data_IF_847941332026
#
_entry.id   IF_847941332026
#
_cell.length_a   1.000
_cell.length_b   1.000
_cell.length_c   1.000
_cell.angle_alpha   90.00
_cell.angle_beta   90.00
_cell.angle_gamma   90.00
#
_symmetry.space_group_name_H-M   'P 1'
#
loop_
_entity.id
_entity.type
_entity.pdbx_description
1 polymer ?
#
# COMPACT_ATOMS: atom_id res chain seq x y z
N UNK A 1 27.72 -2.06 14.11
CA UNK A 1 27.85 -4.18 14.08
C UNK A 1 28.04 -4.72 15.59
N UNK A 2 28.91 -4.48 16.64
CA UNK A 2 28.65 -4.81 17.77
C UNK A 2 27.34 -4.90 18.71
N UNK A 3 26.32 -4.12 18.40
CA UNK A 3 24.83 -4.03 18.65
C UNK A 3 24.30 -4.95 18.25
N UNK A 4 24.50 -5.26 16.81
CA UNK A 4 23.31 -6.00 15.89
C UNK A 4 22.72 -7.69 16.77
N UNK A 5 22.25 -7.58 16.97
CA UNK A 5 21.33 -9.05 17.19
C UNK A 5 21.24 -10.42 15.99
N UNK A 6 22.04 -11.34 15.77
CA UNK A 6 22.03 -12.31 14.80
C UNK A 6 20.64 -13.07 15.45
N UNK A 7 20.22 -13.08 13.89
CA UNK A 7 18.91 -13.68 13.70
C UNK A 7 18.92 -14.83 12.42
N UNK A 8 18.79 -15.63 12.67
CA UNK A 8 18.92 -16.77 11.59
C UNK A 8 17.61 -18.56 11.99
N UNK A 9 17.12 -17.92 11.46
CA UNK A 9 16.19 -17.52 9.97
C UNK A 9 16.00 -16.40 10.33
N UNK A 10 15.64 -15.50 9.10
CA UNK A 10 14.60 -14.51 9.44
C UNK A 10 13.28 -14.15 8.81
N UNK A 11 12.42 -14.37 9.60
CA UNK A 11 11.15 -15.08 9.81
C UNK A 11 10.49 -13.37 9.45
N UNK A 12 10.97 -12.71 10.96
CA UNK A 12 9.36 -11.62 11.39
C UNK A 12 10.34 -10.62 10.84
N UNK A 13 9.36 -9.42 10.99
CA UNK A 13 9.66 -8.06 10.59
C UNK A 13 10.39 -7.44 11.83
N UNK A 14 10.23 -8.04 13.19
CA UNK A 14 11.68 -7.83 14.37
C UNK A 14 13.01 -7.89 13.75
N UNK A 15 12.64 -9.76 13.39
CA UNK A 15 14.18 -10.22 13.01
C UNK A 15 14.96 -9.28 12.08
N UNK A 16 14.37 -8.95 11.55
CA UNK A 16 15.20 -8.20 10.31
C UNK A 16 15.96 -6.96 10.69
N UNK A 17 15.28 -6.03 11.84
CA UNK A 17 15.49 -4.77 12.01
C UNK A 17 16.87 -5.38 13.19
N UNK A 18 16.47 -6.29 14.10
CA UNK A 18 17.61 -6.54 14.97
C UNK A 18 18.81 -7.20 14.83
N UNK A 19 19.22 -8.12 13.03
CA UNK A 19 19.61 -8.67 13.07
C UNK A 19 20.39 -7.29 12.40
N UNK A 20 20.55 -6.20 11.43
CA UNK A 20 20.63 -5.01 11.05
C UNK A 20 21.06 -4.08 11.64
N UNK A 21 20.52 -3.56 12.68
CA UNK A 21 20.49 -2.25 13.83
C UNK A 21 20.91 -2.63 14.94
N UNK A 22 20.27 -3.74 15.52
CA UNK A 22 20.06 -4.01 16.85
C UNK A 22 18.73 -3.40 17.84
N UNK A 23 18.58 -3.80 19.14
CA UNK A 23 17.71 -3.20 19.80
C UNK A 23 17.27 -1.66 19.80
N UNK A 24 18.33 -0.99 20.05
CA UNK A 24 17.84 0.57 20.62
C UNK A 24 17.34 1.50 19.42
N UNK A 25 18.33 0.88 18.62
CA UNK A 25 17.47 1.43 16.77
C UNK A 25 15.94 1.30 16.40
N UNK A 26 15.68 -0.61 16.66
CA UNK A 26 14.96 -0.70 16.68
C UNK A 26 13.40 -0.52 17.37
N UNK A 27 13.71 0.10 18.74
CA UNK A 27 12.55 0.50 19.62
C UNK A 27 12.65 1.72 19.18
N UNK A 28 13.49 2.58 19.12
CA UNK A 28 13.69 4.04 18.53
C UNK A 28 12.09 4.30 17.70
N UNK A 29 12.36 3.28 15.84
CA UNK A 29 12.30 3.61 15.07
C UNK A 29 11.56 2.74 14.21
N UNK A 30 11.50 1.44 14.63
CA UNK A 30 10.70 0.51 13.95
C UNK A 30 9.36 0.30 15.00
N UNK A 31 9.58 -0.61 16.43
CA UNK A 31 8.65 -0.97 17.08
C UNK A 31 7.25 0.06 17.00
N UNK A 32 7.52 0.93 17.85
CA UNK A 32 6.64 1.68 18.15
C UNK A 32 5.79 2.16 16.72
N UNK A 33 6.14 2.13 16.16
CA UNK A 33 5.07 2.94 14.74
C UNK A 33 4.93 1.26 13.89
N UNK A 34 5.58 0.23 14.23
CA UNK A 34 4.79 -1.13 13.55
C UNK A 34 3.35 -1.18 14.56
N UNK A 35 3.40 -1.16 15.52
CA UNK A 35 2.26 -1.56 16.65
C UNK A 35 1.40 -0.16 16.33
N UNK A 36 1.73 0.35 16.18
CA UNK A 36 0.83 1.77 15.59
C UNK A 36 -0.28 1.23 14.27
N UNK A 37 1.11 1.22 13.09
CA UNK A 37 0.09 1.10 11.76
C UNK A 37 -0.38 -0.31 11.57
N UNK A 38 -0.18 -1.53 12.31
CA UNK A 38 -0.24 -2.51 12.27
C UNK A 38 -1.76 -3.24 13.14
N UNK A 39 -0.92 -2.49 14.39
CA UNK A 39 -2.45 -3.25 15.55
C UNK A 39 -1.48 -4.36 16.11
N UNK A 40 0.09 -4.23 15.82
CA UNK A 40 0.33 -6.17 16.05
C UNK A 40 2.13 -5.23 16.32
N UNK A 41 2.90 -6.53 17.11
CA UNK A 41 4.08 -6.38 17.54
C UNK A 41 4.80 -6.78 15.74
N UNK A 42 6.27 -6.20 15.52
CA UNK A 42 6.96 -6.82 14.66
C UNK A 42 7.15 -7.88 14.40
N UNK A 43 7.60 -8.57 15.74
CA UNK A 43 7.70 -10.42 15.42
C UNK A 43 6.22 -11.06 15.52
N UNK A 44 5.02 -10.45 15.00
CA UNK A 44 3.88 -11.19 14.16
C UNK A 44 3.84 -10.95 12.99
N UNK A 45 4.31 -10.07 12.28
CA UNK A 45 4.57 -9.70 11.04
C UNK A 45 5.66 -10.33 10.13
N UNK A 46 5.40 -10.24 8.83
CA UNK A 46 6.26 -11.45 7.91
C UNK A 46 7.60 -10.10 7.77
N UNK A 47 8.77 -10.76 7.24
CA UNK A 47 9.99 -10.52 7.12
C UNK A 47 9.97 -9.02 6.35
N UNK A 48 8.88 -8.81 5.57
CA UNK A 48 9.07 -8.58 4.29
C UNK A 48 8.55 -6.88 4.07
N UNK A 49 7.34 -6.61 5.39
CA UNK A 49 6.55 -5.26 6.48
C UNK A 49 8.17 -4.34 6.37
N UNK A 50 9.03 -4.61 7.10
CA UNK A 50 10.25 -3.86 7.30
C UNK A 50 11.27 -3.43 6.43
N UNK A 51 11.21 -4.90 6.23
CA UNK A 51 12.75 -5.27 4.82
C UNK A 51 12.43 -3.82 3.57
N UNK A 52 10.88 -2.89 3.43
CA UNK A 52 10.92 -1.68 2.76
C UNK A 52 11.63 -0.94 3.50
N UNK A 53 11.89 -0.80 4.33
CA UNK A 53 13.10 0.09 4.90
C UNK A 53 14.61 0.40 4.92
N UNK A 54 14.99 0.09 3.48
CA UNK A 54 16.27 0.18 3.33
C UNK A 54 17.29 0.74 4.67
N UNK A 55 17.85 0.02 5.19
CA UNK A 55 18.98 0.17 6.41
C UNK A 55 20.03 0.90 5.61
N UNK A 56 21.05 2.07 5.88
CA UNK A 56 21.91 2.53 4.82
C UNK A 56 23.39 2.72 5.68
N UNK A 57 24.64 2.91 5.25
CA UNK A 57 25.81 2.95 5.65
C UNK A 57 26.73 4.48 5.02
N UNK A 58 25.68 5.16 4.16
CA UNK A 58 26.43 6.12 3.25
C UNK A 58 25.11 7.28 3.82
N UNK A 59 25.10 8.23 3.89
CA UNK A 59 24.43 9.69 3.79
C UNK A 59 23.45 9.80 2.62
N UNK A 60 23.05 8.84 1.83
CA UNK A 60 21.61 9.24 1.27
C UNK A 60 20.28 9.09 2.28
N UNK A 61 19.55 10.50 2.48
CA UNK A 61 18.42 10.64 3.04
C UNK A 61 17.03 10.74 2.09
N UNK A 62 17.63 10.16 0.66
CA UNK A 62 16.12 9.57 -0.21
C UNK A 62 15.49 8.82 0.79
N UNK A 63 13.98 8.56 0.82
CA UNK A 63 12.92 7.24 1.25
C UNK A 63 13.16 6.14 -0.05
N UNK A 64 13.50 6.85 -1.05
CA UNK A 64 13.40 5.79 -2.37
C UNK A 64 14.73 5.97 -3.26
N UNK A 65 15.39 4.63 -3.12
CA UNK A 65 16.51 4.66 -4.64
C UNK A 65 16.62 4.65 -5.71
N UNK A 66 15.21 4.60 -6.47
CA UNK A 66 14.77 4.40 -7.24
C UNK A 66 15.46 5.43 -8.23
N UNK A 67 15.43 4.94 -10.08
CA UNK A 67 16.58 5.77 -10.73
C UNK A 67 15.48 6.84 -11.30
N UNK A 68 14.33 6.62 -11.79
CA UNK A 68 13.17 7.17 -12.30
C UNK A 68 12.28 8.00 -10.54
N UNK A 69 11.98 9.20 -10.10
CA UNK A 69 11.37 9.60 -9.03
C UNK A 69 10.94 11.39 -9.67
N UNK A 70 9.32 10.93 -9.45
CA UNK A 70 8.37 12.04 -10.13
C UNK A 70 7.45 11.99 -9.98
N UNK A 71 6.41 12.96 -9.70
CA UNK A 71 4.98 13.46 -9.39
C UNK A 71 4.43 13.69 -10.19
N UNK A 72 3.23 13.21 -10.87
CA UNK A 72 2.26 13.74 -12.05
C UNK A 72 2.45 15.11 -11.87
N UNK A 73 2.97 16.21 -12.99
CA UNK A 73 2.92 17.74 -12.84
C UNK A 73 1.47 18.35 -12.97
N UNK A 74 0.03 17.81 -13.48
CA UNK A 74 -1.21 17.85 -12.97
C UNK A 74 -2.20 17.38 -11.99
N UNK A 75 -0.84 16.11 -11.43
CA UNK A 75 -1.81 15.27 -10.48
C UNK A 75 -1.99 13.63 -11.35
N UNK A 76 -2.29 12.99 -9.96
CA UNK A 76 -2.66 11.70 -10.80
C UNK A 76 -3.99 11.68 -11.14
N UNK A 77 -4.83 12.48 -11.61
CA UNK A 77 -6.06 12.34 -12.18
C UNK A 77 -6.52 12.99 -13.18
N UNK A 78 -5.67 14.21 -13.73
CA UNK A 78 -5.55 14.23 -14.86
C UNK A 78 -5.06 13.43 -15.50
N UNK A 79 -3.74 12.49 -15.33
CA UNK A 79 -3.02 11.31 -15.73
C UNK A 79 -4.25 10.22 -15.77
N UNK A 80 -4.80 9.84 -15.37
CA UNK A 80 -5.64 9.10 -15.74
C UNK A 80 -6.91 9.08 -16.24
N UNK A 81 -7.60 9.96 -16.19
CA UNK A 81 -8.67 11.10 -17.25
C UNK A 81 -7.72 10.84 -18.80
N UNK A 82 -6.61 11.25 -19.47
CA UNK A 82 -5.83 10.60 -20.30
C UNK A 82 -5.58 9.01 -20.81
N UNK A 83 -5.54 8.10 -19.46
CA UNK A 83 -5.16 6.99 -19.76
C UNK A 83 -6.73 6.83 -20.33
N UNK A 84 -7.71 6.88 -19.59
CA UNK A 84 -8.71 6.60 -19.93
C UNK A 84 -9.84 7.14 -21.19
N UNK A 85 -9.68 8.05 -21.37
CA UNK A 85 -9.55 8.91 -22.51
C UNK A 85 -9.50 8.21 -24.08
N UNK A 86 -10.24 7.53 -24.30
CA UNK A 86 -10.33 6.48 -25.31
C UNK A 86 -11.88 6.32 -26.06
N UNK A 87 -12.37 6.58 -27.26
CA UNK A 87 -13.54 5.93 -27.70
C UNK A 87 -13.96 4.24 -27.10
N UNK A 88 -13.17 3.35 -27.12
CA UNK A 88 -13.26 2.04 -26.39
C UNK A 88 -13.44 2.01 -25.37
N UNK A 89 -13.29 2.81 -24.32
CA UNK A 89 -13.36 2.73 -23.09
C UNK A 89 -14.80 3.55 -22.64
N UNK A 90 -15.47 2.83 -21.62
CA UNK A 90 -16.83 3.39 -21.47
C UNK A 90 -16.46 3.07 -19.65
N UNK A 91 -16.56 4.57 -19.01
CA UNK A 91 -16.42 4.43 -17.49
C UNK A 91 -17.47 4.76 -16.63
N UNK A 92 -18.14 3.91 -15.91
CA UNK A 92 -18.93 4.08 -14.88
C UNK A 92 -18.61 4.24 -13.58
N UNK A 93 -19.55 5.23 -12.84
CA UNK A 93 -18.69 5.70 -11.12
C UNK A 93 -19.58 5.26 -10.49
N UNK A 94 -19.55 5.08 -9.09
CA UNK A 94 -20.55 4.82 -7.96
C UNK A 94 -21.37 3.47 -8.51
N UNK A 95 -20.58 2.80 -9.24
CA UNK A 95 -21.25 1.06 -9.41
C UNK A 95 -20.72 -0.17 -8.97
N UNK A 96 -21.16 -1.01 -8.07
CA UNK A 96 -20.65 -2.00 -7.23
C UNK A 96 -20.40 -3.22 -8.37
N UNK A 97 -19.64 -3.44 -8.65
CA UNK A 97 -19.47 -4.82 -9.62
C UNK A 97 -20.19 -6.05 -9.50
N UNK A 98 -20.68 -6.18 -8.43
CA UNK A 98 -21.75 -7.77 -8.09
C UNK A 98 -23.11 -7.01 -8.42
N UNK A 99 -23.35 -5.85 -8.52
CA UNK A 99 -24.84 -5.41 -8.29
C UNK A 99 -25.15 -5.51 -10.79
N UNK A 100 -23.79 -5.28 -11.04
CA UNK A 100 -23.88 -4.97 -12.50
C UNK A 100 -23.56 -5.91 -13.43
N UNK A 101 -22.88 -6.98 -13.14
CA UNK A 101 -22.33 -8.14 -13.96
C UNK A 101 -23.39 -9.10 -14.32
N UNK A 102 -24.79 -9.09 -13.64
CA UNK A 102 -25.51 -9.89 -14.50
C UNK A 102 -26.05 -9.24 -15.56
N UNK A 103 -26.08 -7.93 -15.95
CA UNK A 103 -26.56 -7.23 -16.76
C UNK A 103 -25.53 -7.14 -18.21
N UNK A 104 -24.30 -7.12 -17.73
CA UNK A 104 -23.64 -6.48 -18.93
C UNK A 104 -22.85 -7.99 -19.51
N UNK A 105 -23.01 -7.67 -20.91
CA UNK A 105 -22.17 -8.87 -22.08
C UNK A 105 -20.90 -8.49 -21.69
N UNK A 106 -20.12 -9.68 -21.66
CA UNK A 106 -18.69 -9.53 -21.71
C UNK A 106 -17.73 -10.89 -22.18
N UNK A 107 -16.32 -10.90 -22.42
CA UNK A 107 -15.62 -11.75 -22.99
C UNK A 107 -14.67 -12.50 -22.03
N UNK A 108 -13.98 -11.35 -21.24
CA UNK A 108 -13.37 -11.46 -20.41
C UNK A 108 -13.36 -10.30 -19.16
N UNK A 109 -13.16 -10.71 -17.99
CA UNK A 109 -13.04 -9.82 -16.74
C UNK A 109 -11.33 -9.71 -15.96
N UNK A 110 -11.52 -8.52 -15.89
CA UNK A 110 -10.34 -7.76 -14.98
C UNK A 110 -10.77 -7.73 -13.88
N UNK A 111 -10.87 -8.37 -12.55
CA UNK A 111 -11.62 -7.98 -11.18
C UNK A 111 -9.53 -7.41 -10.58
N UNK A 112 -10.07 -6.48 -9.75
CA UNK A 112 -8.42 -5.65 -9.33
C UNK A 112 -9.55 -5.32 -7.55
N UNK A 113 -10.69 -5.55 -7.16
CA UNK A 113 -11.45 -5.43 -5.97
C UNK A 113 -10.75 -6.87 -5.00
N UNK A 114 -11.32 -6.94 -3.43
CA UNK A 114 -10.69 -8.04 -2.72
C UNK A 114 -11.06 -9.20 -3.56
N UNK A 115 -10.82 -9.86 -3.16
CA UNK A 115 -10.39 -11.69 -3.92
C UNK A 115 -11.33 -12.55 -2.70
N UNK A 116 -11.29 -12.19 -1.64
CA UNK A 116 -12.25 -12.41 -0.95
C UNK A 116 -13.94 -12.24 -1.00
N UNK A 117 -13.89 -10.90 -1.30
CA UNK A 117 -15.18 -10.42 -1.38
C UNK A 117 -16.05 -10.75 -2.63
N UNK A 118 -15.18 -11.41 -3.54
CA UNK A 118 -14.99 -12.00 -4.87
C UNK A 118 -16.12 -13.14 -4.80
N UNK A 119 -15.85 -13.84 -3.89
CA UNK A 119 -16.12 -15.06 -3.67
C UNK A 119 -16.61 -15.34 -2.66
N UNK A 120 -17.76 -13.81 -2.54
CA UNK A 120 -18.61 -14.14 -1.01
C UNK A 120 -17.77 -14.80 0.32
N UNK A 121 -16.33 -14.62 0.96
CA UNK A 121 -16.13 -14.46 1.91
C UNK A 121 -16.32 -16.48 2.34
N UNK A 122 -16.39 -17.18 0.85
CA UNK A 122 -16.59 -18.47 1.79
C UNK A 122 -15.45 -19.32 2.20
N UNK A 123 -13.84 -18.70 2.05
CA UNK A 123 -13.05 -19.07 3.26
C UNK A 123 -12.85 -18.40 4.58
N UNK A 124 -13.45 -16.97 4.54
CA UNK A 124 -13.86 -16.18 5.79
C UNK A 124 -13.02 -15.05 4.99
N UNK A 125 -12.76 -13.53 6.12
CA UNK A 125 -12.43 -12.85 5.47
C UNK A 125 -10.85 -12.52 5.38
N UNK A 126 -10.44 -12.14 4.52
CA UNK A 126 -8.89 -11.46 4.55
C UNK A 126 -8.57 -10.73 5.15
N UNK A 127 -7.68 -10.69 6.32
CA UNK A 127 -7.38 -9.23 7.23
C UNK A 127 -7.19 -8.22 6.41
N UNK A 128 -7.84 -7.05 6.16
CA UNK A 128 -6.75 -5.79 5.79
C UNK A 128 -6.59 -4.64 6.52
N UNK A 129 -5.79 -4.17 6.49
CA UNK A 129 -5.56 -2.67 7.42
C UNK A 129 -5.98 -1.23 7.17
N UNK A 130 -6.86 -0.66 7.62
CA UNK A 130 -7.25 0.56 7.25
C UNK A 130 -6.71 1.56 7.65
N UNK A 131 -7.15 2.65 6.99
CA UNK A 131 -6.13 4.16 7.59
C UNK A 131 -7.96 5.02 7.40
N UNK A 132 -7.75 6.10 8.51
CA UNK A 132 -8.90 7.31 8.66
C UNK A 132 -7.80 8.35 8.41
N UNK A 133 -8.13 9.38 7.51
CA UNK A 133 -7.27 10.36 7.06
C UNK A 133 -8.21 11.51 7.49
N UNK A 134 -7.04 12.33 8.34
CA UNK A 134 -7.69 14.00 9.15
C UNK A 134 -6.99 15.05 8.39
N UNK A 135 -7.49 15.73 7.31
CA UNK A 135 -7.04 17.16 6.61
C UNK A 135 -7.18 18.20 7.28
N UNK A 136 -6.10 18.96 7.48
CA UNK A 136 -6.45 20.38 8.01
C UNK A 136 -5.78 20.92 7.32
N UNK A 137 -6.43 22.02 6.84
CA UNK A 137 -5.94 23.41 5.74
C UNK A 137 -6.01 24.35 6.57
N UNK A 138 -4.44 25.18 6.92
CA UNK A 138 -3.81 26.18 7.44
C UNK A 138 -3.80 27.18 6.74
N UNK A 139 -4.56 28.81 6.90
CA UNK A 139 -4.25 29.66 6.71
C UNK A 139 -3.01 30.59 6.40
N UNK A 140 -2.72 31.11 5.89
CA UNK A 140 -1.52 32.14 5.86
C UNK A 140 -0.41 31.39 6.51
N UNK A 141 -0.31 30.09 6.41
CA UNK A 141 1.14 29.11 6.74
C UNK A 141 1.43 28.46 5.40
N UNK A 142 2.77 29.12 4.94
CA UNK A 142 3.23 28.80 3.58
C UNK A 142 3.73 27.22 3.50
N UNK A 143 4.18 27.05 5.04
CA UNK A 143 4.45 25.67 5.01
C UNK A 143 4.85 25.30 6.57
N UNK A 144 4.15 23.97 6.82
CA UNK A 144 3.68 23.13 8.27
C UNK A 144 4.86 22.44 8.25
N UNK A 145 5.71 21.75 7.94
CA UNK A 145 7.02 20.90 8.07
C UNK A 145 8.17 21.16 7.18
N UNK A 146 9.48 20.67 7.43
CA UNK A 146 10.47 20.79 6.78
C UNK A 146 10.48 19.82 5.67
N UNK A 147 9.95 18.60 5.40
CA UNK A 147 10.18 17.48 4.47
C UNK A 147 8.53 17.05 4.31
N UNK A 148 8.57 16.74 2.92
CA UNK A 148 6.68 15.73 2.54
C UNK A 148 6.83 15.45 3.63
N UNK A 149 7.06 14.71 4.62
CA UNK A 149 6.38 13.35 5.67
C UNK A 149 7.07 13.31 6.69
N UNK A 150 6.43 13.64 7.89
CA UNK A 150 7.16 13.41 9.39
C UNK A 150 6.30 12.67 9.72
N UNK A 151 7.08 11.28 10.65
CA UNK A 151 6.64 10.27 11.23
C UNK A 151 6.87 10.23 12.50
N UNK A 152 5.98 9.55 13.56
CA UNK A 152 5.72 9.71 14.87
C UNK A 152 5.70 8.36 15.50
N UNK A 153 7.47 8.06 15.30
CA UNK A 153 6.95 6.23 16.11
C UNK A 153 6.59 5.71 17.41
N UNK A 154 7.11 7.18 18.30
CA UNK A 154 6.80 7.01 19.56
C UNK A 154 5.59 7.59 20.10
N UNK A 155 5.24 8.92 19.59
CA UNK A 155 4.39 9.93 20.13
C UNK A 155 3.11 9.68 19.07
N UNK A 156 1.95 10.56 20.20
CA UNK A 156 0.23 10.37 19.28
C UNK A 156 0.09 9.34 18.89
N UNK A 157 -1.23 9.29 18.24
CA UNK A 157 -2.11 8.23 17.90
C UNK A 157 -2.13 8.14 16.17
N UNK A 158 -1.64 9.21 15.70
CA UNK A 158 -1.33 9.52 14.45
C UNK A 158 -0.54 8.32 13.85
N UNK A 159 0.58 7.71 12.87
CA UNK A 159 1.14 7.44 12.35
C UNK A 159 2.39 8.79 11.54
N UNK A 160 2.10 9.16 10.84
CA UNK A 160 2.79 10.53 10.32
C UNK A 160 1.58 11.83 10.00
N UNK A 161 2.28 12.80 9.56
CA UNK A 161 1.70 13.90 8.86
C UNK A 161 2.53 14.33 7.40
N UNK A 162 1.58 14.15 6.76
CA UNK A 162 1.79 14.74 5.40
C UNK A 162 1.84 16.13 4.57
N UNK A 163 2.59 17.00 4.34
CA UNK A 163 2.10 18.14 3.70
C UNK A 163 2.24 18.41 1.69
N UNK A 164 1.32 18.31 1.54
CA UNK A 164 0.96 17.74 -0.14
C UNK A 164 1.97 18.82 -0.68
N UNK A 165 2.13 19.80 -0.68
CA UNK A 165 2.60 21.21 -1.59
C UNK A 165 4.42 20.64 -1.71
N UNK A 166 4.91 20.11 -0.82
CA UNK A 166 6.41 19.71 -0.92
C UNK A 166 6.27 17.93 -1.84
N UNK A 167 5.18 17.51 -2.12
CA UNK A 167 5.15 16.22 -3.22
C UNK A 167 4.49 17.13 -4.50
N UNK A 168 3.60 18.15 -4.39
CA UNK A 168 3.18 18.83 -5.73
C UNK A 168 3.90 19.71 -6.08
N UNK A 169 4.52 20.39 -5.51
CA UNK A 169 4.99 21.84 -6.20
C UNK A 169 4.45 22.69 -5.81
N UNK A 170 3.12 22.76 -5.45
CA UNK A 170 2.21 23.63 -5.64
C UNK A 170 2.25 24.87 -4.96
N UNK A 171 2.69 25.80 -5.16
CA UNK A 171 3.03 27.48 -4.80
C UNK A 171 1.28 27.85 -4.08
N UNK A 172 1.01 28.38 -2.65
CA UNK A 172 0.03 28.51 -2.38
C UNK A 172 0.27 29.37 -0.38
N UNK A 173 -0.84 30.47 -0.37
CA UNK A 173 -0.31 31.10 0.58
C UNK A 173 -0.46 30.63 1.77
N UNK A 174 -1.48 29.62 2.22
CA UNK A 174 -1.86 28.59 3.13
C UNK A 174 -1.60 27.25 2.67
N UNK A 175 -1.55 26.39 3.79
CA UNK A 175 -1.24 24.86 3.09
C UNK A 175 -2.21 23.92 3.87
N UNK A 176 -1.60 22.91 3.38
CA UNK A 176 -2.92 21.60 3.83
C UNK A 176 -1.83 19.94 3.66
N UNK A 177 -2.64 19.78 5.17
CA UNK A 177 -1.67 17.86 5.91
C UNK A 177 -2.61 17.55 5.90
N UNK A 178 -1.85 16.38 6.20
CA UNK A 178 -3.19 14.95 6.76
C UNK A 178 -2.47 13.89 7.72
N UNK A 179 -3.21 13.80 8.53
CA UNK A 179 -3.00 13.40 9.75
C UNK A 179 -3.29 11.80 9.36
N UNK A 180 -2.88 10.38 9.55
CA UNK A 180 -2.94 9.63 9.11
C UNK A 180 -2.95 8.21 10.66
N UNK A 181 -4.46 7.80 10.75
CA UNK A 181 -4.73 7.46 12.18
C UNK A 181 -5.27 5.70 11.66
N UNK A 182 -4.07 5.10 12.05
CA UNK A 182 -4.30 3.50 11.50
C UNK A 182 -5.89 2.35 12.27
N UNK A 183 -6.07 2.02 11.32
CA UNK A 183 -7.76 1.15 11.87
C UNK A 183 -7.97 -0.10 11.82
N UNK A 184 -8.65 -0.81 12.68
CA UNK A 184 -9.18 -1.99 11.87
C UNK A 184 -10.40 -2.17 10.92
N UNK A 185 -11.07 -1.32 10.43
CA UNK A 185 -12.38 -1.19 9.45
C UNK A 185 -12.28 0.12 8.87
N UNK A 186 -13.11 -0.26 7.74
CA UNK A 186 -13.05 0.50 6.75
C UNK A 186 -12.61 0.01 5.82
N UNK A 187 -12.31 1.12 4.50
CA UNK A 187 -11.89 0.56 3.29
C UNK A 187 -10.45 -0.16 3.14
N UNK A 188 -9.97 -1.46 2.82
CA UNK A 188 -8.97 -2.32 2.40
C UNK A 188 -7.56 -1.22 2.04
N UNK A 189 -6.80 -0.94 3.10
CA UNK A 189 -5.63 -0.41 2.21
C UNK A 189 -4.24 -1.01 1.97
N UNK A 190 -4.17 -2.15 2.89
CA UNK A 190 -3.13 -3.01 3.20
C UNK A 190 -3.56 -4.16 3.62
N UNK A 191 -3.14 -5.18 2.60
CA UNK A 191 -2.80 -6.52 3.29
C UNK A 191 -2.03 -7.10 4.38
N UNK A 192 -2.50 -7.47 4.84
CA UNK A 192 -1.51 -7.77 6.46
C UNK A 192 -0.91 -9.11 6.12
N UNK A 193 0.57 -8.66 6.16
CA UNK A 193 1.33 -9.78 5.88
C UNK A 193 1.71 -10.75 6.58
N UNK A 194 1.34 -12.09 7.24
CA UNK A 194 1.64 -13.03 8.10
C UNK A 194 0.72 -14.33 7.65
N UNK A 195 1.83 -15.68 8.47
CA UNK A 195 1.91 -16.68 7.67
C UNK A 195 0.06 -17.02 7.80
N UNK A 196 -0.32 -17.06 8.57
CA UNK A 196 -1.95 -17.53 8.74
C UNK A 196 -2.59 -16.77 7.09
N UNK A 197 -2.87 -15.58 7.33
CA UNK A 197 -3.45 -14.49 6.27
C UNK A 197 -2.63 -15.27 4.43
N UNK A 198 -1.63 -15.73 4.40
CA UNK A 198 -0.95 -16.08 2.89
C UNK A 198 -1.92 -17.37 2.60
N UNK A 199 -1.60 -18.18 4.00
CA UNK A 199 -2.36 -19.46 4.18
C UNK A 199 -3.87 -19.62 3.56
N UNK A 200 -4.72 -18.63 4.02
CA UNK A 200 -6.17 -17.90 4.08
C UNK A 200 -6.23 -17.25 2.28
N UNK A 201 -5.49 -16.77 1.85
CA UNK A 201 -5.08 -16.43 0.85
C UNK A 201 -4.94 -17.12 -0.29
N UNK A 202 -4.08 -18.55 -0.29
CA UNK A 202 -4.06 -19.19 -1.34
C UNK A 202 -4.79 -19.94 -1.25
N UNK A 203 -5.81 -20.11 -0.32
CA UNK A 203 -7.33 -20.96 -0.55
C UNK A 203 -7.85 -20.29 -1.64
N UNK A 204 -8.22 -18.91 -1.55
CA UNK A 204 -9.00 -18.10 -2.83
C UNK A 204 -7.95 -18.32 -4.43
N UNK A 205 -6.99 -18.23 -4.19
CA UNK A 205 -5.98 -18.28 -5.16
C UNK A 205 -5.74 -19.05 -6.26
N UNK A 206 -6.18 -20.61 -5.24
CA UNK A 206 -6.44 -21.96 -5.76
C UNK A 206 -7.66 -21.79 -6.74
N UNK A 207 -8.77 -21.28 -6.12
CA UNK A 207 -10.14 -21.04 -6.45
C UNK A 207 -10.14 -20.31 -8.39
N UNK A 208 -9.61 -19.52 -7.90
CA UNK A 208 -9.44 -18.61 -9.21
C UNK A 208 -8.10 -18.21 -10.41
N UNK A 209 -7.66 -19.56 -10.11
CA UNK A 209 -6.84 -20.38 -11.26
C UNK A 209 -7.82 -21.08 -11.98
N UNK A 210 -8.74 -21.35 -11.52
CA UNK A 210 -10.09 -21.91 -12.20
C UNK A 210 -11.19 -21.34 -13.45
N UNK A 211 -10.72 -20.40 -12.81
CA UNK A 211 -11.61 -19.26 -13.59
C UNK A 211 -11.00 -19.12 -14.75
N UNK A 212 -12.02 -19.51 -16.01
CA UNK A 212 -11.21 -19.25 -17.19
C UNK A 212 -11.43 -17.88 -18.15
N UNK A 213 -12.08 -17.27 -17.55
CA UNK A 213 -12.35 -15.74 -18.43
C UNK A 213 -11.99 -14.69 -17.50
N UNK A 214 -11.94 -14.90 -16.03
CA UNK A 214 -11.40 -13.86 -14.90
C UNK A 214 -10.05 -14.05 -14.80
N UNK A 215 -9.67 -12.48 -14.85
CA UNK A 215 -8.08 -11.97 -13.91
C UNK A 215 -8.02 -11.72 -13.02
N UNK A 216 -7.45 -11.44 -11.83
CA UNK A 216 -7.27 -11.63 -10.77
C UNK A 216 -6.04 -10.53 -10.59
N UNK A 217 -6.34 -8.86 -10.58
CA UNK A 217 -5.24 -8.29 -10.75
C UNK A 217 -4.15 -7.07 -9.97
N UNK A 218 -3.46 -6.87 -9.25
CA UNK A 218 -3.65 -5.53 -8.15
C UNK A 218 -3.70 -5.71 -6.96
N UNK A 219 -3.36 -4.77 -6.19
CA UNK A 219 -3.24 -4.75 -4.56
C UNK A 219 -4.36 -5.98 -3.79
N UNK A 220 -5.04 -5.36 -4.05
CA UNK A 220 -6.37 -6.36 -3.05
C UNK A 220 -6.39 -7.63 -4.04
N UNK A 221 -6.83 -7.59 -5.59
CA UNK A 221 -7.17 -9.03 -5.66
C UNK A 221 -6.22 -10.01 -5.89
N UNK A 222 -4.73 -9.96 -5.27
CA UNK A 222 -4.01 -10.63 -5.76
C UNK A 222 -3.43 -10.84 -3.95
N UNK A 223 -3.73 -9.85 -3.20
CA UNK A 223 -3.34 -9.98 -2.14
C UNK A 223 -1.92 -9.42 -1.42
N UNK A 224 -1.68 -8.70 -2.39
CA UNK A 224 -0.22 -8.37 -1.90
C UNK A 224 0.30 -6.69 -1.71
N UNK A 225 1.22 -6.65 -1.28
CA UNK A 225 1.68 -4.77 -0.95
C UNK A 225 2.38 -4.30 -1.89
N UNK A 226 1.57 -4.28 -2.89
CA UNK A 226 2.08 -3.45 -4.27
C UNK A 226 2.53 -1.91 -3.99
N UNK A 227 3.53 -1.57 -4.48
CA UNK A 227 4.18 -0.26 -5.12
C UNK A 227 3.04 0.27 -6.43
N UNK A 228 2.98 1.36 -6.88
CA UNK A 228 2.05 1.62 -8.34
C UNK A 228 2.27 1.33 -9.49
N UNK A 229 4.27 1.68 -9.58
CA UNK A 229 4.93 0.85 -10.80
C UNK A 229 4.98 -0.77 -10.45
N UNK A 230 5.08 -1.33 -9.59
CA UNK A 230 4.96 -2.28 -9.78
C UNK A 230 3.24 -3.16 -10.04
N UNK A 231 1.88 -2.64 -9.77
CA UNK A 231 0.81 -2.71 -10.16
C UNK A 231 1.05 -2.39 -11.34
N UNK A 232 1.58 -1.47 -12.22
CA UNK A 232 1.35 -0.90 -13.71
C UNK A 232 2.02 -1.83 -14.19
N UNK A 233 3.55 -2.27 -14.05
CA UNK A 233 4.61 -3.50 -14.45
C UNK A 233 3.59 -4.59 -15.17
N UNK A 234 2.73 -5.43 -13.52
CA UNK A 234 1.76 -6.68 -13.50
C UNK A 234 0.56 -6.49 -14.15
N UNK A 235 0.09 -5.33 -14.31
CA UNK A 235 -1.11 -4.56 -15.40
C UNK A 235 -0.65 -4.99 -17.35
N UNK A 236 0.69 -4.46 -17.48
CA UNK A 236 1.20 -4.96 -18.68
C UNK A 236 1.79 -6.11 -18.90
N UNK A 237 2.52 -6.53 -18.47
CA UNK A 237 2.47 -8.24 -18.20
C UNK A 237 1.61 -9.22 -18.23
N UNK A 238 0.29 -8.64 -18.08
CA UNK A 238 -0.83 -9.53 -18.14
C UNK A 238 -1.29 -9.53 -19.60
N UNK A 239 -1.83 -8.03 -19.54
CA UNK A 239 -1.97 -7.54 -21.66
C UNK A 239 -1.04 -8.33 -22.34
N UNK A 240 0.08 -8.36 -21.92
CA UNK A 240 1.23 -9.24 -23.16
C UNK A 240 1.44 -10.40 -23.34
N UNK A 241 0.26 -11.61 -22.35
CA UNK A 241 -0.34 -12.80 -22.56
C UNK A 241 -1.60 -12.55 -23.27
N UNK A 242 -2.42 -12.02 -23.76
CA UNK A 242 -3.52 -12.13 -24.73
C UNK A 242 -3.38 -11.53 -25.93
N UNK A 243 -2.02 -10.90 -25.80
CA UNK A 243 -1.59 -9.89 -27.40
C UNK A 243 -0.86 -11.55 -28.35
N UNK A 244 -0.65 -12.46 -27.67
CA UNK A 244 -0.18 -14.18 -28.30
C UNK A 244 -2.09 -14.54 -28.52
#
# INVERSE_FOLDING_TARGET
EKVRVPRSPIITSEDVVLNAVGQDLYEKFFRGYTRKQWGMDPSELNASVTSRIPIRTNRDDRYFTDHYQAMPKKGYTEMFRNILDHKNIELQLGTDFKKTISFIKYKFIIYTGPIDSYYNYSFGHLPYRSIEFHHEHIPDQSQFQETGTINFPNDYDFTRITEFKHLTGQIHKGTSIVKEYPCSSGDPYYPIPRQENELLYKQYEQVSKKEKNVFFLGRLAQYRYYNMDQVVGAALSLIEKFAL
#
